data_IF_200764014246
#
_entry.id   IF_200764014246
#
_cell.length_a   1.000
_cell.length_b   1.000
_cell.length_c   1.000
_cell.angle_alpha   90.00
_cell.angle_beta   90.00
_cell.angle_gamma   90.00
#
_symmetry.space_group_name_H-M   'P 1'
#
loop_
_entity.id
_entity.type
_entity.pdbx_description
1 polymer ?
#
# COMPACT_ATOMS: atom_id res chain seq x y z
N UNK A 1 12.75 -10.86 -15.08
CA UNK A 1 11.40 -10.30 -14.83
C UNK A 1 10.55 -10.75 -13.71
N UNK A 2 9.50 -9.71 -13.07
CA UNK A 2 9.08 -9.58 -11.57
C UNK A 2 7.70 -9.58 -12.21
N UNK A 3 6.73 -9.85 -11.02
CA UNK A 3 5.21 -9.86 -10.76
C UNK A 3 5.32 -8.69 -10.01
N UNK A 4 4.81 -7.52 -10.30
CA UNK A 4 4.84 -6.60 -9.16
C UNK A 4 3.33 -5.94 -8.91
N UNK A 5 3.02 -6.01 -8.06
CA UNK A 5 1.47 -5.12 -7.31
C UNK A 5 1.30 -3.73 -7.17
N UNK A 6 1.37 -2.89 -7.77
CA UNK A 6 1.09 -1.43 -7.26
C UNK A 6 -0.18 -1.07 -7.06
N UNK A 7 -0.60 -0.99 -5.67
CA UNK A 7 -1.73 -1.00 -4.65
C UNK A 7 -1.57 0.37 -3.80
N UNK A 8 -3.01 0.90 -3.68
CA UNK A 8 -3.11 1.96 -2.78
C UNK A 8 -3.67 1.85 -1.50
N UNK A 9 -3.23 2.31 -0.64
CA UNK A 9 -3.70 1.95 0.43
C UNK A 9 -4.45 3.11 1.44
N UNK A 10 -5.90 2.65 2.07
CA UNK A 10 -6.85 3.56 2.39
C UNK A 10 -6.50 3.77 3.90
N UNK A 11 -7.22 5.00 4.43
CA UNK A 11 -7.45 5.21 5.82
C UNK A 11 -8.18 4.15 6.42
N UNK A 12 -9.20 3.74 5.88
CA UNK A 12 -9.85 3.18 6.78
C UNK A 12 -10.85 3.90 7.38
N UNK A 13 -12.11 3.33 8.36
CA UNK A 13 -12.84 4.17 8.66
C UNK A 13 -12.22 4.87 10.15
N UNK A 14 -13.70 5.85 10.72
CA UNK A 14 -13.06 6.64 11.86
C UNK A 14 -12.31 5.69 13.10
N UNK A 15 -12.93 4.15 13.25
CA UNK A 15 -12.06 3.40 14.11
C UNK A 15 -10.78 2.65 13.99
N UNK A 16 -10.15 3.26 12.56
CA UNK A 16 -9.30 2.46 11.41
C UNK A 16 -9.07 1.29 11.44
N UNK A 17 -10.43 0.51 11.06
CA UNK A 17 -10.66 -0.88 10.71
C UNK A 17 -11.10 -1.05 9.48
N UNK A 18 -10.51 -1.59 8.72
CA UNK A 18 -10.67 -2.18 7.23
C UNK A 18 -11.81 -3.05 7.19
N UNK A 19 -12.74 -3.36 6.66
CA UNK A 19 -13.78 -4.14 6.06
C UNK A 19 -13.52 -5.53 5.33
N UNK A 20 -13.21 -6.70 6.24
CA UNK A 20 -13.42 -7.59 5.55
C UNK A 20 -14.13 -8.14 4.57
N UNK A 21 -13.66 -8.58 3.43
CA UNK A 21 -14.45 -9.03 2.30
C UNK A 21 -13.85 -9.80 1.74
N UNK A 22 -15.17 -10.72 0.70
CA UNK A 22 -14.92 -11.90 -0.12
C UNK A 22 -14.44 -11.52 -1.23
N UNK A 23 -13.35 -12.04 -1.89
CA UNK A 23 -12.96 -11.26 -3.32
C UNK A 23 -12.64 -12.66 -4.30
N UNK A 24 -13.30 -12.68 -5.87
CA UNK A 24 -13.53 -13.27 -6.57
C UNK A 24 -12.55 -13.09 -7.74
N UNK A 25 -11.82 -13.64 -7.87
CA UNK A 25 -10.34 -13.72 -9.18
C UNK A 25 -10.41 -15.11 -9.77
N UNK A 26 -10.77 -14.69 -11.31
CA UNK A 26 -11.22 -15.73 -12.28
C UNK A 26 -12.17 -16.61 -11.65
N UNK A 27 -12.88 -16.69 -11.20
CA UNK A 27 -13.45 -18.06 -10.88
C UNK A 27 -13.58 -18.45 -9.22
N UNK A 28 -12.03 -18.16 -8.80
CA UNK A 28 -11.42 -18.20 -7.10
C UNK A 28 -11.83 -17.57 -6.22
N UNK A 29 -12.66 -17.85 -5.00
CA UNK A 29 -12.84 -17.18 -3.77
C UNK A 29 -12.30 -17.24 -2.87
N UNK A 30 -11.62 -16.16 -2.48
CA UNK A 30 -10.78 -15.66 -1.38
C UNK A 30 -11.67 -14.91 -0.53
N UNK A 31 -11.47 -15.55 0.67
CA UNK A 31 -12.56 -14.98 1.89
C UNK A 31 -11.83 -14.43 3.14
N UNK A 32 -12.27 -13.08 3.76
CA UNK A 32 -12.10 -12.47 4.70
C UNK A 32 -10.71 -12.09 4.36
N UNK A 33 -10.59 -11.29 3.42
CA UNK A 33 -9.66 -10.59 3.27
C UNK A 33 -9.78 -8.62 3.64
N UNK A 34 -8.85 -8.26 3.73
CA UNK A 34 -8.79 -6.91 4.58
C UNK A 34 -8.19 -6.14 3.65
N UNK A 35 -7.00 -6.56 2.74
CA UNK A 35 -6.51 -5.83 1.29
C UNK A 35 -6.60 -6.84 0.15
N UNK A 36 -7.46 -6.18 -0.79
CA UNK A 36 -7.37 -6.88 -1.72
C UNK A 36 -5.73 -7.13 -2.62
N UNK A 37 -5.01 -6.84 -2.23
CA UNK A 37 -3.69 -7.00 -2.44
C UNK A 37 -2.88 -8.24 -1.64
N UNK A 38 -3.70 -9.02 -0.89
CA UNK A 38 -3.26 -9.84 -0.37
C UNK A 38 -3.90 -11.36 -1.09
N UNK A 39 -5.11 -10.90 -1.71
CA UNK A 39 -5.84 -11.68 -2.76
C UNK A 39 -5.02 -11.99 -4.09
N UNK A 40 -5.22 -11.08 -4.87
CA UNK A 40 -3.78 -10.64 -5.82
C UNK A 40 -3.12 -11.30 -5.60
N UNK A 41 -1.87 -11.42 -4.71
CA UNK A 41 -0.91 -12.36 -4.08
C UNK A 41 -0.85 -13.60 -4.31
N UNK A 42 -2.29 -14.09 -3.76
CA UNK A 42 -2.43 -15.43 -3.51
C UNK A 42 -2.90 -16.27 -4.67
N UNK A 43 -3.69 -15.18 -5.83
CA UNK A 43 -3.40 -15.72 -7.37
C UNK A 43 -2.83 -15.44 -8.19
N UNK A 44 -1.93 -14.90 -7.99
CA UNK A 44 -1.09 -14.34 -9.05
C UNK A 44 0.40 -14.41 -8.60
N UNK A 45 0.58 -14.82 -7.41
CA UNK A 45 2.19 -15.06 -6.69
C UNK A 45 2.95 -13.58 -6.88
N UNK A 46 2.93 -12.73 -6.60
CA UNK A 46 3.49 -11.78 -6.17
C UNK A 46 4.66 -11.29 -5.67
N UNK A 47 5.64 -10.63 -6.62
CA UNK A 47 7.08 -10.68 -6.26
C UNK A 47 7.42 -9.68 -5.34
N UNK A 48 6.63 -8.61 -5.73
CA UNK A 48 7.47 -7.24 -5.09
C UNK A 48 5.98 -6.62 -5.58
N UNK A 49 5.80 -5.70 -3.61
CA UNK A 49 4.75 -4.71 -3.75
C UNK A 49 5.03 -3.43 -3.67
N UNK A 50 4.62 -2.92 -4.39
CA UNK A 50 4.83 -0.88 -4.68
C UNK A 50 3.48 -0.18 -4.02
N UNK A 51 3.73 0.24 -2.90
CA UNK A 51 2.25 0.55 -2.05
C UNK A 51 2.16 2.07 -1.84
N UNK A 52 0.86 2.84 -1.54
CA UNK A 52 1.19 4.33 -1.95
C UNK A 52 -0.10 4.23 -1.18
N UNK A 53 0.32 5.52 -0.42
CA UNK A 53 -0.66 5.88 0.76
C UNK A 53 0.18 7.27 1.14
N UNK A 54 -1.00 7.75 2.21
CA UNK A 54 -0.70 9.12 2.73
C UNK A 54 0.18 8.66 4.10
N UNK A 55 0.62 9.58 5.36
CA UNK A 55 1.24 8.98 6.20
C UNK A 55 0.09 8.35 7.68
N UNK A 56 -1.45 8.85 7.10
CA UNK A 56 -2.79 8.38 7.61
C UNK A 56 -3.52 7.39 6.93
N UNK A 57 -2.90 6.64 5.94
CA UNK A 57 -3.58 5.19 5.58
C UNK A 57 -2.82 4.14 6.80
N UNK A 58 -3.56 3.35 6.70
CA UNK A 58 -3.51 2.08 7.31
C UNK A 58 -2.18 1.24 7.52
N UNK A 59 -1.08 1.72 7.53
CA UNK A 59 -0.16 1.37 7.38
C UNK A 59 0.31 -0.06 8.56
N UNK A 60 -0.42 0.10 9.67
CA UNK A 60 -0.30 -1.17 10.68
C UNK A 60 -0.99 -2.15 10.66
N UNK A 61 -1.74 -2.01 9.99
CA UNK A 61 -3.11 -2.91 8.90
C UNK A 61 -2.10 -4.27 7.96
N UNK A 62 -1.09 -3.63 7.69
CA UNK A 62 -0.20 -3.96 6.04
C UNK A 62 0.74 -4.69 6.89
N UNK A 63 1.14 -4.11 7.86
CA UNK A 63 2.52 -4.59 8.67
C UNK A 63 2.12 -5.73 9.57
N UNK A 64 0.87 -5.72 10.14
CA UNK A 64 -0.05 -6.63 10.68
C UNK A 64 0.08 -7.89 9.44
N UNK A 65 -0.88 -7.30 8.27
CA UNK A 65 -1.33 -9.24 7.51
C UNK A 65 -0.26 -9.49 7.10
N UNK A 66 1.19 -8.58 6.75
CA UNK A 66 2.00 -9.76 5.79
C UNK A 66 3.43 -10.13 7.04
N UNK A 67 3.34 -8.95 7.97
CA UNK A 67 4.56 -10.01 9.23
C UNK A 67 3.76 -11.58 9.38
N UNK A 68 2.49 -11.61 9.56
CA UNK A 68 1.65 -12.24 10.21
C UNK A 68 2.13 -13.99 9.36
N UNK A 69 1.94 -13.47 7.72
CA UNK A 69 2.16 -14.45 7.09
C UNK A 69 3.37 -15.06 6.88
N UNK A 70 4.97 -13.83 7.40
CA UNK A 70 6.02 -14.55 7.69
C UNK A 70 6.18 -15.24 9.23
N UNK A 71 5.21 -15.35 10.26
CA UNK A 71 5.70 -15.26 11.53
C UNK A 71 7.21 -14.41 12.27
N UNK A 72 6.85 -13.16 11.55
CA UNK A 72 7.40 -12.07 11.88
C UNK A 72 7.03 -10.70 12.71
N UNK A 73 5.79 -11.18 13.22
CA UNK A 73 4.68 -9.74 13.54
C UNK A 73 5.58 -9.87 15.11
N UNK A 74 5.28 -8.79 15.57
CA UNK A 74 5.56 -7.66 16.87
C UNK A 74 4.64 -7.31 17.05
N UNK A 75 3.97 -7.27 18.66
CA UNK A 75 2.82 -6.47 18.49
C UNK A 75 3.45 -4.97 19.14
N UNK A 76 4.52 -4.59 19.83
CA UNK A 76 5.24 -3.65 20.37
C UNK A 76 5.36 -3.06 18.65
N UNK A 77 6.02 -3.23 17.80
CA UNK A 77 6.26 -2.73 16.49
C UNK A 77 4.65 -1.96 16.02
N UNK A 78 3.88 -2.88 16.29
CA UNK A 78 2.49 -2.66 15.78
C UNK A 78 1.66 -1.27 16.28
N UNK A 79 2.11 -1.84 17.44
CA UNK A 79 1.61 -0.61 18.25
C UNK A 79 2.26 0.94 18.07
N UNK A 80 3.43 0.86 18.11
CA UNK A 80 4.32 1.61 18.06
C UNK A 80 4.08 2.15 16.74
N UNK A 81 3.79 1.58 15.39
CA UNK A 81 3.56 2.53 14.26
C UNK A 81 1.95 3.20 14.28
N UNK A 82 1.01 2.55 15.21
CA UNK A 82 0.13 2.59 15.05
C UNK A 82 -0.13 4.29 15.91
N UNK A 83 0.32 3.90 17.07
CA UNK A 83 0.52 5.34 17.57
C UNK A 83 1.12 6.55 16.95
N UNK A 84 2.34 6.23 16.01
CA UNK A 84 2.97 7.40 15.34
C UNK A 84 2.14 7.78 14.24
N UNK A 85 1.41 7.12 13.57
CA UNK A 85 0.72 7.36 12.21
C UNK A 85 -0.70 8.25 13.25
N UNK A 86 -1.11 8.21 14.31
CA UNK A 86 -2.16 8.42 14.66
C UNK A 86 -1.71 9.96 15.33
N UNK A 87 -0.52 10.47 15.50
CA UNK A 87 0.11 11.61 16.06
C UNK A 87 0.45 12.23 15.22
N UNK A 88 0.68 11.81 13.51
CA UNK A 88 0.93 12.77 13.01
C UNK A 88 -0.03 13.50 12.10
N UNK A 89 0.52 14.70 11.84
CA UNK A 89 -0.36 15.47 11.25
C UNK A 89 -1.17 15.05 9.85
N UNK A 90 -2.45 15.53 9.44
CA UNK A 90 -3.05 14.87 8.61
C UNK A 90 -2.59 15.60 6.46
N UNK A 91 -1.46 16.67 6.77
CA UNK A 91 -0.93 16.62 5.91
C UNK A 91 0.90 16.90 6.03
N UNK A 92 1.17 16.40 6.93
CA UNK A 92 2.13 15.60 7.50
C UNK A 92 3.31 15.09 6.64
N UNK A 93 4.25 15.48 7.05
CA UNK A 93 5.36 15.03 7.03
C UNK A 93 5.83 13.40 7.02
N UNK A 94 6.36 12.33 5.98
CA UNK A 94 6.75 11.28 5.92
C UNK A 94 6.88 10.40 7.31
N UNK A 95 6.26 9.98 7.13
CA UNK A 95 6.47 8.55 8.56
C UNK A 95 7.33 7.32 8.26
N UNK A 96 8.01 7.30 9.13
CA UNK A 96 9.42 5.81 8.84
C UNK A 96 8.41 4.24 8.88
N UNK A 97 8.42 4.01 7.66
CA UNK A 97 7.47 2.60 7.18
C UNK A 97 8.38 1.70 6.82
N UNK A 98 9.57 1.42 7.43
CA UNK A 98 10.70 0.64 7.29
C UNK A 98 10.15 -0.83 7.69
N UNK A 99 9.55 -0.98 8.89
CA UNK A 99 8.99 -2.05 9.43
C UNK A 99 8.17 -2.87 8.39
N UNK A 100 6.98 -1.65 7.91
CA UNK A 100 6.56 -2.57 6.77
C UNK A 100 7.03 -2.75 5.67
N UNK A 101 7.71 -2.22 5.09
CA UNK A 101 8.82 -2.67 3.97
C UNK A 101 9.07 -3.73 4.28
N UNK A 102 9.65 -3.81 5.29
CA UNK A 102 10.63 -5.47 5.45
C UNK A 102 9.15 -6.23 5.54
N UNK A 103 8.30 -6.39 5.92
CA UNK A 103 7.10 -7.11 6.34
C UNK A 103 6.56 -7.49 4.60
N UNK A 104 6.57 -6.67 3.87
CA UNK A 104 6.28 -6.74 2.34
C UNK A 104 7.40 -7.80 1.23
N UNK A 105 8.48 -7.44 2.17
CA UNK A 105 9.42 -8.53 1.63
C UNK A 105 10.46 -7.82 0.78
N UNK A 106 11.41 -8.13 0.65
CA UNK A 106 12.80 -7.88 -0.74
C UNK A 106 12.50 -7.14 -2.25
N UNK A 107 12.76 -6.02 -2.56
CA UNK A 107 12.34 -5.25 -3.43
C UNK A 107 10.81 -4.39 -3.03
N UNK A 108 10.31 -4.84 -2.42
CA UNK A 108 9.02 -4.15 -2.01
C UNK A 108 9.34 -2.68 -1.62
N UNK A 109 8.24 -1.71 -1.43
CA UNK A 109 8.37 -0.05 -1.79
C UNK A 109 7.36 0.29 -0.92
N UNK A 110 7.17 1.41 -0.43
CA UNK A 110 6.65 2.19 -0.17
C UNK A 110 6.28 3.72 -0.75
N UNK A 111 5.51 4.06 -1.32
CA UNK A 111 5.42 6.02 -1.69
C UNK A 111 4.05 6.60 -0.87
N UNK A 112 4.67 7.40 -0.19
CA UNK A 112 4.14 7.90 0.64
C UNK A 112 3.76 9.22 0.21
N UNK A 113 2.51 9.88 -0.58
CA UNK A 113 1.95 10.68 -0.80
C UNK A 113 1.20 11.35 -0.06
N UNK A 114 0.86 12.81 -0.69
CA UNK A 114 0.18 14.10 -0.15
C UNK A 114 -1.48 13.93 -0.51
N UNK A 115 -2.29 14.52 0.35
CA UNK A 115 -3.60 14.57 0.22
C UNK A 115 -3.81 15.09 -1.69
N UNK A 116 -3.08 16.30 -2.32
CA UNK A 116 -3.16 16.76 -2.96
C UNK A 116 -4.07 18.15 -3.14
N UNK A 117 -4.08 18.81 -2.06
CA UNK A 117 -5.22 20.01 -1.89
C UNK A 117 -4.86 20.97 -2.25
N UNK A 118 -3.51 21.40 -3.02
CA UNK A 118 -3.11 22.20 -3.53
C UNK A 118 -2.13 21.62 -4.76
N UNK A 119 -1.54 23.05 -5.46
CA UNK A 119 -0.73 22.58 -6.61
C UNK A 119 0.80 21.84 -6.17
N UNK A 120 1.41 22.40 -5.11
CA UNK A 120 2.34 22.54 -4.70
C UNK A 120 2.08 20.89 -4.49
N UNK A 121 1.18 20.15 -3.70
CA UNK A 121 1.12 18.53 -3.67
C UNK A 121 0.62 17.66 -4.46
N UNK A 122 0.15 18.16 -5.34
CA UNK A 122 0.04 17.46 -6.70
C UNK A 122 1.29 17.16 -7.26
N UNK A 123 1.88 18.23 -7.42
CA UNK A 123 3.53 18.05 -8.29
C UNK A 123 4.16 16.89 -7.40
N UNK A 124 4.28 17.51 -5.66
CA UNK A 124 5.08 16.17 -4.78
C UNK A 124 4.70 15.14 -5.80
N UNK A 125 3.21 14.60 -5.43
CA UNK A 125 2.48 13.15 -5.69
C UNK A 125 3.09 13.35 -6.93
N UNK A 126 2.85 13.73 -7.96
CA UNK A 126 3.42 13.07 -9.38
C UNK A 126 4.85 13.27 -9.68
N UNK A 127 5.76 13.62 -8.87
CA UNK A 127 6.96 13.39 -9.06
C UNK A 127 7.39 11.67 -8.13
N UNK A 128 6.32 11.15 -7.05
CA UNK A 128 6.29 9.69 -6.49
C UNK A 128 6.30 9.18 -7.74
N UNK A 129 4.96 9.42 -8.36
CA UNK A 129 4.83 8.75 -9.44
C UNK A 129 6.14 8.51 -10.36
N UNK A 130 6.63 9.68 -11.09
CA UNK A 130 7.50 9.04 -11.58
C UNK A 130 8.39 8.38 -11.50
N UNK A 131 9.15 8.64 -10.01
CA UNK A 131 10.07 8.06 -9.12
C UNK A 131 9.49 6.23 -9.36
N UNK A 132 8.32 5.85 -9.32
CA UNK A 132 8.20 4.28 -9.03
C UNK A 132 8.50 3.99 -10.58
N UNK A 133 7.82 4.94 -11.37
CA UNK A 133 8.32 4.19 -12.89
C UNK A 133 9.51 3.58 -13.10
N UNK A 134 10.92 4.54 -12.33
CA UNK A 134 11.38 4.47 -12.79
C UNK A 134 12.60 2.91 -12.43
N UNK A 135 11.70 2.00 -11.34
CA UNK A 135 12.54 1.05 -11.19
C UNK A 135 11.74 0.00 -12.11
N UNK A 136 10.74 -0.08 -12.65
CA UNK A 136 9.95 -0.86 -13.38
C UNK A 136 11.08 -1.13 -14.69
N UNK A 137 11.40 -2.67 -14.93
CA UNK A 137 11.99 -2.61 -16.05
C UNK A 137 11.55 -3.82 -17.27
N UNK A 138 12.00 -3.85 -18.22
CA UNK A 138 11.15 -4.37 -19.39
C UNK A 138 11.20 -6.14 -19.22
N UNK A 139 9.75 -6.14 -19.50
CA UNK A 139 9.18 -7.70 -18.91
C UNK A 139 8.73 -7.74 -18.00
N UNK A 140 8.79 -6.94 -16.68
CA UNK A 140 7.42 -6.79 -15.08
C UNK A 140 6.31 -7.05 -16.06
N UNK A 141 5.52 -7.81 -15.47
CA UNK A 141 3.97 -7.73 -15.29
C UNK A 141 3.83 -7.34 -14.11
N UNK A 142 2.59 -5.90 -14.54
CA UNK A 142 2.84 -5.27 -13.29
C UNK A 142 0.91 -5.27 -12.92
N UNK A 143 0.68 -5.51 -12.01
CA UNK A 143 -0.89 -5.36 -11.67
C UNK A 143 -1.36 -3.84 -11.02
N UNK A 144 -2.35 -3.65 -11.31
CA UNK A 144 -2.31 -2.05 -10.86
C UNK A 144 -3.88 -2.20 -10.00
N UNK A 145 -3.87 -1.84 -8.71
CA UNK A 145 -4.66 -2.07 -7.81
C UNK A 145 -5.59 -0.67 -7.54
N UNK A 146 -6.65 -0.26 -7.88
CA UNK A 146 -7.15 1.65 -7.89
C UNK A 146 -8.23 1.48 -6.89
N UNK A 147 -8.68 0.12 -6.43
CA UNK A 147 -9.83 -0.07 -5.51
C UNK A 147 -10.19 1.49 -4.25
N UNK A 148 -8.85 1.54 -3.47
CA UNK A 148 -8.57 2.54 -2.53
C UNK A 148 -8.06 4.03 -3.00
N UNK A 149 -7.75 4.32 -4.30
CA UNK A 149 -7.28 5.01 -4.45
C UNK A 149 -8.04 6.65 -4.55
N UNK A 150 -7.51 7.83 -4.12
CA UNK A 150 -8.13 8.86 -4.65
C UNK A 150 -7.84 8.89 -6.05
N UNK A 151 -9.45 9.85 -6.45
CA UNK A 151 -9.72 10.35 -8.04
C UNK A 151 -8.43 10.28 -8.52
N UNK A 152 -7.42 11.67 -8.65
CA UNK A 152 -6.20 11.79 -9.14
C UNK A 152 -5.13 11.19 -9.25
N UNK A 153 -4.97 9.97 -8.31
CA UNK A 153 -4.08 8.95 -7.84
C UNK A 153 -4.94 7.84 -9.07
N UNK A 154 -5.73 7.61 -9.43
CA UNK A 154 -6.43 6.61 -10.51
C UNK A 154 -5.96 7.18 -12.02
N UNK A 155 -5.86 8.50 -12.25
CA UNK A 155 -5.04 9.35 -13.40
C UNK A 155 -3.94 8.83 -13.74
N UNK A 156 -2.93 9.47 -12.54
CA UNK A 156 -1.44 9.26 -12.15
C UNK A 156 -0.82 7.40 -12.69
N UNK A 157 -1.68 6.53 -12.35
CA UNK A 157 -1.09 5.21 -12.44
C UNK A 157 -1.69 4.82 -14.19
N UNK A 158 -1.98 5.56 -14.89
CA UNK A 158 -2.01 5.37 -15.84
C UNK A 158 -1.62 6.08 -17.03
N UNK A 159 -0.58 7.13 -16.59
CA UNK A 159 0.25 7.82 -17.35
C UNK A 159 1.44 7.85 -17.28
#
# INVERSE_FOLDING_TARGET
>A
MARILVSSVGVGNENREYRKTNYSIEGNTYENIKFLASAINEHYNIDKFFLIGTSKSMWEEVYSNFSNKKNSYDENTYNDLKEEIILSGENAETIDLSCVEEALGKGSKIYQIKYGINEAELIYNLEIFMKLSEILEDGDEIYIDITHSFRSLSLYMFV
#
